data_IF_873276114643
#
_entry.id   IF_873276114643
#
_cell.length_a   1.000
_cell.length_b   1.000
_cell.length_c   1.000
_cell.angle_alpha   90.00
_cell.angle_beta   90.00
_cell.angle_gamma   90.00
#
_symmetry.space_group_name_H-M   'P 1'
#
loop_
_entity.id
_entity.type
_entity.pdbx_description
1 polymer ?
#
# COMPACT_ATOMS: atom_id res chain seq x y z
N UNK A 1 -8.65 13.50 11.50
CA UNK A 1 -9.81 12.61 10.69
C UNK A 1 -8.80 12.08 10.06
N UNK A 2 -7.99 12.06 8.93
CA UNK A 2 -6.86 11.66 8.05
C UNK A 2 -6.23 10.61 8.76
N UNK A 3 -5.56 10.86 9.32
CA UNK A 3 -4.34 10.28 9.88
C UNK A 3 -4.48 9.29 10.74
N UNK A 4 -5.98 9.35 11.32
CA UNK A 4 -7.00 8.04 12.36
C UNK A 4 -7.00 7.22 10.59
N UNK A 5 -7.59 7.41 9.90
CA UNK A 5 -8.31 6.34 8.93
C UNK A 5 -6.63 5.90 8.70
N UNK A 6 -5.80 6.48 7.88
CA UNK A 6 -4.79 5.87 7.77
C UNK A 6 -4.37 4.59 8.64
N UNK A 7 -4.30 4.91 10.10
CA UNK A 7 -3.57 4.16 10.98
C UNK A 7 -4.75 2.75 11.61
N UNK A 8 -6.23 3.09 11.13
CA UNK A 8 -6.86 1.80 11.03
C UNK A 8 -6.52 1.17 9.91
N UNK A 9 -6.88 1.88 8.72
CA UNK A 9 -6.24 0.99 7.77
C UNK A 9 -5.67 0.14 7.64
N UNK A 10 -4.52 0.84 8.57
CA UNK A 10 -2.83 -0.09 8.45
C UNK A 10 -3.24 -1.00 9.19
N UNK A 11 -3.83 -0.75 10.57
CA UNK A 11 -4.27 -1.76 11.81
C UNK A 11 -5.04 -3.30 10.74
N UNK A 12 -6.00 -2.77 10.28
CA UNK A 12 -6.72 -3.51 10.04
C UNK A 12 -6.68 -4.68 8.57
N UNK A 13 -5.98 -3.91 7.72
CA UNK A 13 -5.14 -4.50 6.41
C UNK A 13 -3.67 -5.04 6.92
N UNK A 14 -3.04 -5.11 8.02
CA UNK A 14 -1.70 -5.59 8.70
C UNK A 14 -1.19 -5.05 7.88
N UNK A 15 -0.96 -3.75 7.61
CA UNK A 15 0.43 -2.59 7.03
C UNK A 15 1.31 -2.46 7.78
N UNK A 16 0.63 -1.94 9.12
CA UNK A 16 1.44 -2.06 10.26
C UNK A 16 0.76 -2.70 11.71
N UNK A 17 1.23 -3.85 11.82
CA UNK A 17 0.19 -4.62 13.48
C UNK A 17 1.39 -4.09 14.44
N UNK A 18 1.82 -3.12 14.10
CA UNK A 18 2.83 -2.95 15.38
C UNK A 18 2.31 -1.15 16.49
N UNK A 19 0.92 -1.04 15.42
CA UNK A 19 0.44 0.11 16.04
C UNK A 19 -0.29 -0.31 17.68
N UNK A 20 0.06 0.83 18.13
CA UNK A 20 -0.47 1.45 19.49
C UNK A 20 -1.74 1.82 19.09
N UNK A 21 -3.07 0.78 18.86
CA UNK A 21 -4.20 1.66 18.25
C UNK A 21 -5.03 2.11 19.47
N UNK A 22 -5.14 1.97 20.72
CA UNK A 22 -6.37 2.46 22.08
C UNK A 22 -5.21 3.88 21.75
N UNK A 23 -3.87 3.99 22.22
CA UNK A 23 -2.67 5.33 21.78
C UNK A 23 -3.13 6.51 20.80
N UNK A 24 -3.41 5.67 19.78
CA UNK A 24 -3.42 6.73 18.52
C UNK A 24 -5.31 6.96 18.89
N UNK A 25 -6.31 6.26 19.17
CA UNK A 25 -7.67 6.69 20.01
C UNK A 25 -7.65 7.83 20.66
N UNK A 26 -6.94 7.79 21.85
CA UNK A 26 -6.49 8.70 22.57
C UNK A 26 -6.28 9.90 22.60
N UNK A 27 -5.28 10.39 20.90
CA UNK A 27 -4.64 10.94 21.04
C UNK A 27 -5.70 11.91 19.79
N UNK A 28 -6.38 10.73 19.17
CA UNK A 28 -7.78 11.28 18.55
C UNK A 28 -8.45 12.03 19.51
N UNK A 29 -9.01 11.57 20.15
CA UNK A 29 -9.93 12.39 21.82
C UNK A 29 -9.26 13.72 21.84
N UNK A 30 -7.96 13.70 21.87
CA UNK A 30 -7.14 15.12 22.52
C UNK A 30 -7.33 15.88 21.73
N UNK A 31 -7.20 15.37 20.32
CA UNK A 31 -7.70 16.26 18.88
C UNK A 31 -9.23 17.06 18.64
N UNK A 32 -9.86 16.27 19.73
CA UNK A 32 -11.66 16.87 19.30
C UNK A 32 -12.25 15.66 18.87
N UNK A 33 -12.09 14.57 17.82
CA UNK A 33 -12.51 13.90 17.66
C UNK A 33 -13.26 13.10 18.78
N UNK A 34 -14.65 12.54 18.56
CA UNK A 34 -14.88 12.36 19.46
C UNK A 34 -16.38 11.14 19.17
N UNK A 35 -16.19 10.27 19.66
CA UNK A 35 -17.71 9.46 20.14
C UNK A 35 -17.60 8.10 20.71
N UNK A 36 -18.33 7.60 21.13
CA UNK A 36 -18.74 6.23 21.97
C UNK A 36 -17.49 5.17 21.96
N UNK A 37 -18.19 5.07 20.48
CA UNK A 37 -16.29 3.84 20.31
C UNK A 37 -15.57 4.10 19.98
N UNK A 38 -14.75 5.27 19.95
CA UNK A 38 -13.74 5.72 19.74
C UNK A 38 -12.99 5.90 21.40
N UNK A 39 -13.85 6.14 22.66
CA UNK A 39 -13.72 6.28 23.80
C UNK A 39 -13.34 5.10 24.25
N UNK A 40 -13.97 4.01 24.02
CA UNK A 40 -14.53 2.63 23.88
C UNK A 40 -12.71 2.06 23.81
N UNK A 41 -12.61 2.67 22.54
CA UNK A 41 -10.99 2.42 21.73
C UNK A 41 -9.96 2.49 22.56
N UNK A 42 -10.20 3.87 22.98
CA UNK A 42 -8.82 4.58 23.50
C UNK A 42 -9.01 3.95 25.18
N UNK A 43 -9.69 3.03 24.99
CA UNK A 43 -9.92 2.71 26.79
C UNK A 43 -9.30 0.67 27.08
N UNK A 44 -9.32 -0.11 25.60
CA UNK A 44 -8.39 -1.47 25.80
C UNK A 44 -7.05 -1.24 25.94
N UNK A 45 -6.73 -2.47 26.49
CA UNK A 45 -5.17 -2.78 26.18
C UNK A 45 -4.75 -2.95 24.68
N UNK A 46 -3.65 -2.67 23.96
CA UNK A 46 -3.02 -2.76 23.08
C UNK A 46 -3.03 -4.76 22.63
N UNK A 47 -2.83 -5.38 23.51
CA UNK A 47 -3.28 -6.75 23.38
C UNK A 47 -4.45 -7.17 22.92
N UNK A 48 -5.25 -6.51 23.10
CA UNK A 48 -7.09 -6.97 22.95
C UNK A 48 -6.96 -7.02 21.63
N UNK A 49 -6.12 -7.06 20.76
CA UNK A 49 -6.31 -7.12 18.82
C UNK A 49 -7.38 -7.25 18.42
N UNK A 50 -8.24 -8.46 19.08
CA UNK A 50 -9.14 -8.58 18.48
C UNK A 50 -10.72 -7.75 18.58
N UNK A 51 -10.85 -7.55 19.87
CA UNK A 51 -12.04 -6.49 20.36
C UNK A 51 -11.53 -5.06 19.50
N UNK A 52 -10.30 -4.30 19.16
CA UNK A 52 -9.43 -3.84 18.64
C UNK A 52 -10.09 -3.14 17.12
N UNK A 53 -9.82 -4.60 16.80
CA UNK A 53 -10.20 -5.07 15.17
C UNK A 53 -11.72 -4.73 15.18
N UNK A 54 -12.91 -5.14 15.78
CA UNK A 54 -13.69 -5.28 15.76
C UNK A 54 -14.47 -3.74 16.07
N UNK A 55 -13.77 -3.43 16.73
CA UNK A 55 -14.30 -1.89 16.77
C UNK A 55 -13.94 -0.66 15.77
N UNK A 56 -12.85 -0.81 15.36
CA UNK A 56 -12.29 0.26 14.10
C UNK A 56 -13.41 0.37 13.22
N UNK A 57 -13.89 -0.53 12.83
CA UNK A 57 -15.60 -0.10 11.98
C UNK A 57 -16.42 0.42 12.38
N UNK A 58 -16.57 0.66 13.49
CA UNK A 58 -17.65 1.09 14.37
C UNK A 58 -17.21 2.79 14.53
N UNK A 59 -16.26 2.51 14.96
CA UNK A 59 -15.54 4.26 15.12
C UNK A 59 -15.67 5.25 14.26
N UNK A 60 -15.11 3.98 12.76
CA UNK A 60 -15.41 5.10 11.33
C UNK A 60 -16.53 5.41 11.50
N UNK A 61 -17.42 4.38 11.22
CA UNK A 61 -19.12 4.51 11.10
C UNK A 61 -19.64 5.65 12.01
N UNK A 62 -19.40 6.08 13.15
CA UNK A 62 -19.71 7.13 13.95
C UNK A 62 -19.28 8.07 14.09
N UNK A 63 -17.64 8.44 13.32
CA UNK A 63 -16.92 9.39 12.92
C UNK A 63 -17.77 9.84 11.14
N UNK A 64 -18.29 9.43 10.56
CA UNK A 64 -18.77 9.63 9.40
C UNK A 64 -18.11 9.07 8.60
N UNK A 65 -17.31 8.07 8.89
CA UNK A 65 -16.07 8.09 7.66
C UNK A 65 -16.08 5.90 7.17
N UNK A 66 -15.81 6.06 6.55
CA UNK A 66 -15.54 4.80 5.83
C UNK A 66 -14.22 4.57 5.37
N UNK A 67 -14.43 3.11 6.17
CA UNK A 67 -13.22 2.26 5.81
C UNK A 67 -12.83 1.71 4.24
N UNK A 68 -11.67 2.29 4.08
CA UNK A 68 -11.29 1.75 2.35
C UNK A 68 -10.99 0.03 1.75
N UNK A 69 -11.56 -0.24 1.17
CA UNK A 69 -11.34 -1.76 1.35
C UNK A 69 -9.64 -2.31 0.45
N UNK A 70 -9.60 -3.26 1.16
CA UNK A 70 -7.73 -3.44 1.20
C UNK A 70 -7.12 -2.81 -0.44
N UNK A 71 -7.94 -3.23 -1.84
CA UNK A 71 -7.37 -3.08 -2.88
C UNK A 71 -7.28 -1.32 -3.06
N UNK A 72 -8.00 -0.83 -2.94
CA UNK A 72 -8.33 0.86 -2.60
C UNK A 72 -7.04 1.64 -2.08
N UNK A 73 -6.66 0.85 -0.91
CA UNK A 73 -5.72 0.73 0.24
C UNK A 73 -4.70 1.08 -0.58
N UNK A 74 -4.35 -0.52 -1.25
CA UNK A 74 -3.26 -0.75 -1.79
C UNK A 74 -2.56 0.09 -3.06
N UNK A 75 -3.77 0.60 -3.98
CA UNK A 75 -3.94 1.37 -4.97
C UNK A 75 -3.15 2.67 -4.62
N UNK A 76 -3.46 3.13 -3.93
CA UNK A 76 -3.29 4.35 -2.85
C UNK A 76 -1.78 4.48 -2.36
N UNK A 77 -1.36 3.31 -1.71
CA UNK A 77 -0.26 3.24 -1.14
C UNK A 77 1.42 2.85 -2.22
N UNK A 78 0.59 2.21 -3.36
CA UNK A 78 1.46 2.11 -4.43
C UNK A 78 1.63 3.39 -5.16
N UNK A 79 0.38 4.10 -5.54
CA UNK A 79 0.62 5.31 -5.84
C UNK A 79 1.77 6.22 -5.17
N UNK A 80 1.29 6.39 -3.74
CA UNK A 80 1.92 7.42 -3.04
C UNK A 80 3.69 6.99 -2.92
N UNK A 81 4.40 5.62 -3.48
CA UNK A 81 5.43 5.51 -3.43
C UNK A 81 6.01 5.90 -4.66
N UNK A 82 4.96 5.83 -5.92
CA UNK A 82 5.31 6.21 -6.98
C UNK A 82 5.25 7.81 -7.26
N UNK A 83 5.01 8.62 -6.45
CA UNK A 83 4.84 9.78 -6.36
C UNK A 83 5.93 10.33 -5.92
N UNK A 84 6.41 9.73 -4.41
CA UNK A 84 7.75 10.46 -3.60
C UNK A 84 8.83 10.08 -5.12
N UNK A 85 8.74 9.13 -5.76
CA UNK A 85 10.12 8.49 -6.76
C UNK A 85 9.71 9.88 -7.55
N UNK A 86 8.69 10.26 -7.69
CA UNK A 86 8.85 11.11 -8.73
C UNK A 86 9.18 12.26 -8.61
N UNK A 87 8.95 12.96 -7.48
CA UNK A 87 9.71 14.00 -6.58
C UNK A 87 10.43 14.09 -6.39
N UNK A 88 11.62 12.91 -6.26
CA UNK A 88 13.06 12.95 -6.18
C UNK A 88 13.01 12.69 -4.91
N UNK A 89 11.76 12.09 -4.31
CA UNK A 89 11.94 12.02 -2.24
C UNK A 89 12.91 10.58 -2.05
N UNK A 90 12.63 9.71 -3.14
CA UNK A 90 13.35 8.58 -3.18
C UNK A 90 13.98 7.91 -4.40
N UNK A 91 14.85 6.92 -4.42
CA UNK A 91 16.02 6.45 -5.75
C UNK A 91 14.66 5.46 -5.71
N UNK A 92 14.88 4.76 -7.22
CA UNK A 92 13.72 4.23 -8.23
C UNK A 92 13.67 2.90 -7.87
N UNK A 93 15.69 2.34 -7.38
CA UNK A 93 15.27 1.21 -6.78
C UNK A 93 14.58 0.84 -4.60
N UNK A 94 14.56 1.97 -4.59
CA UNK A 94 14.23 2.16 -3.11
C UNK A 94 12.03 1.82 -3.27
N UNK A 95 12.03 2.56 -4.40
CA UNK A 95 10.35 2.76 -4.71
C UNK A 95 10.22 0.93 -5.20
N UNK A 96 11.35 0.55 -5.90
CA UNK A 96 10.80 -0.45 -6.91
C UNK A 96 10.32 -1.66 -5.36
N UNK A 97 11.75 -1.78 -4.59
CA UNK A 97 11.49 -2.53 -3.66
C UNK A 97 10.19 -2.31 -2.33
N UNK A 98 10.23 -1.14 -2.27
CA UNK A 98 8.66 -0.90 -1.60
C UNK A 98 7.45 -0.99 -1.94
N UNK A 99 7.36 -1.13 -3.31
CA UNK A 99 6.25 -1.25 -4.10
C UNK A 99 6.33 -2.78 -4.26
N UNK A 100 7.18 -3.82 -4.42
CA UNK A 100 7.67 -5.14 -4.41
C UNK A 100 6.79 -5.66 -3.33
N UNK A 101 7.45 -5.22 -2.05
CA UNK A 101 7.11 -5.58 -0.57
C UNK A 101 5.74 -5.64 -0.56
N UNK A 102 4.82 -4.65 -0.90
CA UNK A 102 3.07 -4.58 -0.62
C UNK A 102 2.13 -5.74 -1.62
N UNK A 103 2.88 -6.17 -2.88
CA UNK A 103 2.56 -7.24 -3.45
C UNK A 103 3.00 -8.84 -3.21
N UNK A 104 4.27 -8.85 -2.23
CA UNK A 104 4.16 -10.09 -1.75
C UNK A 104 3.77 -10.22 -0.54
N UNK A 105 3.38 -8.77 0.47
CA UNK A 105 2.70 -9.25 1.51
C UNK A 105 1.27 -9.62 0.74
N UNK A 106 0.82 -9.01 -0.50
CA UNK A 106 -0.61 -9.41 -0.26
C UNK A 106 -1.14 -10.04 -1.87
N UNK A 107 0.14 -11.05 -2.22
CA UNK A 107 -0.49 -12.05 -3.32
C UNK A 107 -1.47 -13.07 -3.12
N UNK A 108 -1.57 -13.52 -2.53
CA UNK A 108 -2.86 -14.70 -1.85
C UNK A 108 -4.23 -14.41 -1.55
N UNK A 109 -4.27 -12.83 -1.77
CA UNK A 109 -5.61 -11.88 -1.35
C UNK A 109 -6.01 -11.63 -2.92
N UNK A 110 -5.58 -12.35 -3.56
CA UNK A 110 -5.87 -11.96 -5.44
C UNK A 110 -5.79 -10.74 -5.71
N UNK A 111 -5.25 -9.67 -4.89
CA UNK A 111 -4.91 -8.23 -5.93
C UNK A 111 -3.51 -8.42 -6.18
N UNK A 112 -3.87 -8.67 -7.46
CA UNK A 112 -2.70 -8.98 -8.50
C UNK A 112 -2.59 -7.57 -9.42
N UNK A 113 -2.08 -6.42 -9.19
CA UNK A 113 -1.42 -5.38 -10.81
C UNK A 113 -1.11 -6.43 -11.81
N UNK A 114 -1.31 -5.88 -13.02
CA UNK A 114 -0.39 -6.87 -14.16
C UNK A 114 0.73 -5.72 -14.17
N UNK A 115 1.28 -4.78 -13.77
CA UNK A 115 2.47 -3.68 -13.28
C UNK A 115 3.22 -4.47 -12.60
N UNK A 116 2.90 -5.62 -11.71
CA UNK A 116 3.50 -6.49 -11.22
C UNK A 116 4.79 -7.03 -11.81
N UNK A 117 4.43 -7.88 -12.85
CA UNK A 117 5.14 -9.00 -13.47
C UNK A 117 6.56 -8.47 -14.15
N UNK A 118 6.75 -6.85 -14.67
CA UNK A 118 7.43 -6.21 -15.44
C UNK A 118 8.54 -5.39 -13.88
N UNK A 119 7.86 -5.10 -13.13
CA UNK A 119 8.76 -4.75 -11.73
C UNK A 119 9.44 -6.19 -10.83
N UNK A 120 8.68 -7.12 -11.40
CA UNK A 120 9.70 -7.92 -10.62
C UNK A 120 11.06 -8.95 -11.94
N UNK A 121 10.43 -8.67 -13.19
CA UNK A 121 11.59 -8.54 -13.91
C UNK A 121 13.02 -7.36 -14.17
N UNK A 122 12.46 -6.25 -13.24
CA UNK A 122 13.47 -5.24 -13.12
C UNK A 122 13.71 -5.82 -12.26
N UNK A 123 13.78 -5.87 -10.83
CA UNK A 123 14.30 -6.42 -9.99
C UNK A 123 14.92 -7.38 -10.21
N UNK A 124 14.52 -8.59 -10.27
CA UNK A 124 15.35 -10.36 -11.28
C UNK A 124 16.67 -9.03 -11.56
N UNK A 125 16.26 -8.03 -12.94
CA UNK A 125 17.44 -7.82 -13.72
C UNK A 125 18.37 -6.62 -12.66
N UNK A 126 17.97 -6.12 -11.72
CA UNK A 126 19.17 -5.61 -11.03
C UNK A 126 19.83 -6.32 -9.72
N UNK A 127 19.01 -7.15 -9.21
CA UNK A 127 19.77 -8.49 -8.47
C UNK A 127 20.66 -9.52 -9.31
N UNK A 128 20.57 -10.00 -10.70
CA UNK A 128 21.21 -11.00 -11.07
C UNK A 128 22.63 -10.71 -12.03
N UNK A 129 23.29 -10.87 -12.13
CA UNK A 129 24.01 -10.27 -12.75
C UNK A 129 24.31 -10.69 -14.72
N UNK A 130 23.84 -12.02 -14.37
CA UNK A 130 24.10 -12.35 -15.70
C UNK A 130 22.49 -12.98 -16.21
N UNK A 131 21.51 -11.97 -15.70
CA UNK A 131 20.21 -12.00 -16.63
C UNK A 131 20.22 -10.95 -17.75
N UNK A 132 20.43 -11.66 -18.82
CA UNK A 132 20.56 -11.67 -20.40
C UNK A 132 19.83 -10.03 -20.70
N UNK A 133 20.39 -8.85 -21.07
CA UNK A 133 19.97 -7.87 -21.21
C UNK A 133 18.56 -7.38 -21.63
N UNK A 134 17.25 -7.41 -21.07
CA UNK A 134 16.37 -6.45 -21.26
C UNK A 134 16.10 -5.08 -20.91
N UNK A 135 16.92 -4.72 -20.30
CA UNK A 135 16.86 -3.05 -20.01
C UNK A 135 18.16 -2.35 -20.54
N UNK A 136 19.27 -2.73 -20.72
CA UNK A 136 20.49 -2.49 -21.47
C UNK A 136 21.52 -1.63 -20.15
N UNK A 137 21.42 -1.25 -19.61
CA UNK A 137 21.30 -0.30 -18.06
C UNK A 137 20.56 0.54 -17.84
N UNK A 138 21.25 0.81 -16.95
CA UNK A 138 20.53 1.65 -15.16
C UNK A 138 19.65 2.37 -15.76
N UNK A 139 20.13 3.85 -16.42
CA UNK A 139 19.20 4.70 -16.96
C UNK A 139 18.11 4.31 -17.80
N UNK A 140 18.60 2.97 -18.42
CA UNK A 140 16.80 2.81 -19.21
C UNK A 140 16.38 2.12 -18.19
N UNK A 141 16.43 1.35 -17.54
CA UNK A 141 15.97 0.31 -16.24
C UNK A 141 15.28 1.80 -15.43
N UNK A 142 15.54 2.89 -15.23
CA UNK A 142 15.49 3.61 -14.52
C UNK A 142 14.23 4.26 -15.04
N UNK A 143 14.68 4.66 -16.73
CA UNK A 143 13.21 5.52 -17.26
C UNK A 143 11.77 4.34 -17.28
N UNK A 144 12.00 2.94 -17.69
CA UNK A 144 11.32 1.63 -17.71
C UNK A 144 10.32 2.35 -16.05
N UNK A 145 10.81 2.27 -15.39
CA UNK A 145 10.37 2.73 -13.84
C UNK A 145 9.70 3.34 -13.80
N UNK A 146 10.32 4.55 -14.51
CA UNK A 146 9.09 6.13 -14.37
C UNK A 146 8.25 6.37 -15.31
N UNK A 147 7.96 5.22 -16.20
CA UNK A 147 7.01 5.36 -17.28
C UNK A 147 5.89 4.63 -16.23
N UNK A 148 6.14 3.47 -15.65
CA UNK A 148 5.05 2.86 -14.75
C UNK A 148 4.53 3.58 -13.54
N UNK A 149 5.73 4.25 -13.14
CA UNK A 149 5.50 5.06 -12.09
C UNK A 149 4.50 6.30 -12.15
N UNK A 150 4.54 7.25 -13.14
CA UNK A 150 3.45 8.07 -13.86
C UNK A 150 2.18 7.12 -14.44
N UNK A 151 2.24 5.80 -14.18
CA UNK A 151 0.97 5.09 -14.55
C UNK A 151 0.59 4.61 -13.36
N UNK A 152 1.19 4.41 -12.24
CA UNK A 152 0.63 4.30 -11.17
C UNK A 152 0.02 5.17 -10.48
N UNK A 153 0.65 6.52 -10.38
CA UNK A 153 -0.30 7.97 -10.22
C UNK A 153 -1.53 8.42 -10.65
N UNK A 154 -1.49 7.90 -12.14
CA UNK A 154 -2.38 8.60 -12.95
C UNK A 154 -3.42 7.28 -13.04
N UNK A 155 -3.65 6.46 -11.95
CA UNK A 155 -4.41 4.76 -11.77
C UNK A 155 -4.11 4.13 -12.79
N UNK A 156 -3.32 3.00 -12.59
CA UNK A 156 -3.03 1.67 -12.91
C UNK A 156 -4.29 1.21 -14.41
N UNK A 157 -5.62 1.56 -14.54
CA UNK A 157 -6.69 1.37 -15.09
C UNK A 157 -6.12 1.93 -16.68
N UNK A 158 -5.03 2.49 -16.77
CA UNK A 158 -4.54 3.11 -18.07
C UNK A 158 -3.39 2.65 -18.14
N UNK A 159 -2.94 1.42 -17.70
CA UNK A 159 -1.40 0.80 -18.25
C UNK A 159 -1.74 0.05 -19.14
N UNK A 160 -1.17 0.73 -20.41
CA UNK A 160 -1.21 -0.19 -21.49
C UNK A 160 0.37 -0.70 -21.73
N UNK A 161 1.34 -1.19 -21.06
CA UNK A 161 2.19 -1.70 -20.37
C UNK A 161 1.41 -3.31 -19.87
N UNK A 162 0.40 -3.27 -19.60
CA UNK A 162 -0.20 -4.86 -19.56
C UNK A 162 0.75 -6.27 -20.38
N UNK A 163 1.71 -6.32 -19.62
CA UNK A 163 2.93 -7.47 -20.30
C UNK A 163 2.11 -8.28 -20.57
N UNK A 164 2.08 -8.83 -22.38
CA UNK A 164 1.93 -9.94 -22.79
C UNK A 164 2.08 -11.17 -21.42
N UNK A 165 0.94 -11.66 -21.43
CA UNK A 165 0.00 -12.95 -21.55
C UNK A 165 -1.37 -13.13 -20.40
N UNK A 166 -2.13 -13.18 -21.53
CA UNK A 166 -3.44 -14.02 -21.44
C UNK A 166 -3.04 -15.27 -20.92
N UNK A 167 -2.91 -16.32 -20.25
CA UNK A 167 -3.07 -17.72 -19.74
C UNK A 167 -4.25 -17.82 -20.28
N UNK A 168 -4.12 -18.35 -21.88
CA UNK A 168 -5.52 -19.58 -21.99
C UNK A 168 -6.36 -20.31 -20.89
N UNK A 169 -7.17 -19.93 -20.39
CA UNK A 169 -7.85 -21.06 -19.44
C UNK A 169 -7.66 -22.31 -20.24
N UNK A 170 -7.38 -22.86 -19.03
CA UNK A 170 -7.26 -24.66 -19.40
C UNK A 170 -8.04 -25.42 -17.99
#
# INVERSE_FOLDING_TARGET
MQRLMRVFEDFLHGFDSGVDMPMEAAHALVRGLDSPALRDLAGLDREERLEIRDLIPVVAEQLGCGIEPLKAVLERRVGEIAARYLAGECEFTDALSGILALFWHYQDEGIGYYCCDALLHLQVWLDVREYNEPFGSYEAAERDFRARAIAMVDGCRNCKMASHRRRPNR
#
